data_IF_982283420307
#
_entry.id   IF_982283420307
#
_cell.length_a   1.000
_cell.length_b   1.000
_cell.length_c   1.000
_cell.angle_alpha   90.00
_cell.angle_beta   90.00
_cell.angle_gamma   90.00
#
_symmetry.space_group_name_H-M   'P 1'
#
loop_
_entity.id
_entity.type
_entity.pdbx_description
1 polymer ?
#
# COMPACT_ATOMS: atom_id res chain seq x y z
N UNK A 1 -18.12 1.00 12.33
CA UNK A 1 -16.54 0.35 12.62
C UNK A 1 -15.58 0.90 13.57
N UNK A 2 -15.25 0.03 14.81
CA UNK A 2 -14.29 1.39 15.48
C UNK A 2 -13.01 1.16 15.03
N UNK A 3 -12.15 2.13 14.65
CA UNK A 3 -11.14 1.96 14.01
C UNK A 3 -9.85 1.55 14.82
N UNK A 4 -9.36 0.79 14.87
CA UNK A 4 -8.28 0.33 15.34
C UNK A 4 -7.04 0.53 14.74
N UNK A 5 -6.25 1.54 15.22
CA UNK A 5 -5.18 2.07 14.82
C UNK A 5 -3.98 0.76 15.13
N UNK A 6 -3.42 0.41 13.69
CA UNK A 6 -2.71 -0.79 13.63
C UNK A 6 -1.02 -0.14 13.30
N UNK A 7 -0.92 1.58 13.09
CA UNK A 7 0.16 1.75 12.22
C UNK A 7 0.84 2.84 13.02
N UNK A 8 0.46 3.74 13.90
CA UNK A 8 0.98 4.33 14.59
C UNK A 8 2.39 4.75 15.28
N UNK A 9 2.63 3.51 16.01
CA UNK A 9 3.86 3.58 16.69
C UNK A 9 4.90 3.15 15.69
N UNK A 10 6.09 4.52 15.65
CA UNK A 10 7.21 4.28 14.76
C UNK A 10 7.09 4.54 12.76
N UNK A 11 6.67 5.36 13.13
CA UNK A 11 6.24 6.28 11.61
C UNK A 11 7.54 6.51 10.76
N UNK A 12 8.15 6.89 11.72
CA UNK A 12 10.07 7.15 10.80
C UNK A 12 10.53 6.29 10.62
N UNK A 13 10.71 5.38 10.97
CA UNK A 13 11.37 3.74 10.59
C UNK A 13 10.42 3.15 9.34
N UNK A 14 8.96 3.36 9.62
CA UNK A 14 8.39 2.80 8.65
C UNK A 14 8.40 3.72 7.25
N UNK A 15 8.72 5.41 7.74
CA UNK A 15 8.68 5.87 6.23
C UNK A 15 10.22 5.55 5.38
N UNK A 16 10.92 5.21 6.56
CA UNK A 16 12.58 5.10 5.69
C UNK A 16 12.88 4.03 4.82
N UNK A 17 11.75 2.71 5.53
CA UNK A 17 11.98 1.11 5.34
C UNK A 17 11.12 0.94 4.37
N UNK A 18 10.04 1.87 3.61
CA UNK A 18 9.18 1.17 3.02
C UNK A 18 9.79 1.54 1.66
N UNK A 19 9.50 0.76 0.74
CA UNK A 19 9.50 1.30 -0.30
C UNK A 19 8.60 1.88 -1.32
N UNK A 20 9.41 2.62 -2.43
CA UNK A 20 8.23 3.48 -3.42
C UNK A 20 7.70 2.88 -4.73
N UNK A 21 6.33 3.45 -4.52
CA UNK A 21 5.99 2.96 -5.88
C UNK A 21 6.42 3.55 -7.51
N UNK A 22 6.66 2.68 -8.02
CA UNK A 22 6.47 3.30 -9.59
C UNK A 22 5.88 4.18 -10.30
N UNK A 23 6.88 5.20 -10.97
CA UNK A 23 6.20 6.34 -11.63
C UNK A 23 5.21 6.46 -12.81
N UNK A 24 5.69 4.68 -13.49
CA UNK A 24 5.12 4.44 -14.14
C UNK A 24 3.50 3.88 -13.98
N UNK A 25 3.18 3.42 -12.55
CA UNK A 25 2.05 3.45 -12.02
C UNK A 25 0.84 4.44 -11.91
N UNK A 26 1.69 5.51 -11.39
CA UNK A 26 0.89 6.78 -11.52
C UNK A 26 0.53 7.48 -13.13
N UNK A 27 1.69 7.76 -14.00
CA UNK A 27 1.50 8.00 -15.21
C UNK A 27 0.29 7.30 -16.20
N UNK A 28 0.14 5.66 -15.63
CA UNK A 28 -0.78 4.75 -16.40
C UNK A 28 -1.91 5.38 -15.89
N UNK A 29 -2.32 5.48 -14.22
CA UNK A 29 -3.33 6.31 -13.76
C UNK A 29 -4.07 7.54 -14.55
N UNK A 30 -3.16 8.83 -14.40
CA UNK A 30 -3.18 9.75 -14.71
C UNK A 30 -3.51 9.63 -16.54
N UNK A 31 -3.21 8.56 -17.76
CA UNK A 31 -3.06 8.65 -18.42
C UNK A 31 -4.93 8.12 -19.36
N UNK A 32 -5.41 7.22 -18.36
CA UNK A 32 -6.66 6.53 -18.21
C UNK A 32 -7.69 7.50 -17.81
N UNK A 33 -7.07 8.74 -17.13
CA UNK A 33 -8.27 9.91 -16.16
C UNK A 33 -8.52 10.90 -17.32
N UNK A 34 -9.90 11.37 -17.09
CA UNK A 34 -10.61 12.57 -17.93
C UNK A 34 -9.55 13.69 -18.62
N UNK A 35 -9.08 14.18 -17.19
CA UNK A 35 -8.04 15.10 -16.66
C UNK A 35 -7.04 14.76 -16.05
N UNK A 36 -6.10 15.73 -15.18
CA UNK A 36 -5.15 15.70 -15.00
C UNK A 36 -5.08 17.25 -13.84
N UNK A 37 -6.28 16.96 -13.57
CA UNK A 37 -6.75 18.28 -12.42
C UNK A 37 -6.24 18.01 -10.87
N UNK A 38 -7.01 16.62 -10.69
CA UNK A 38 -7.74 16.76 -8.85
C UNK A 38 -7.62 14.89 -9.23
N UNK A 39 -6.69 14.78 -7.84
CA UNK A 39 -6.50 13.38 -8.09
C UNK A 39 -6.82 13.16 -5.74
N UNK A 40 -7.79 12.07 -5.43
CA UNK A 40 -7.72 11.90 -4.29
C UNK A 40 -6.48 10.21 -3.59
N UNK A 41 -5.99 10.66 -2.78
CA UNK A 41 -4.97 9.65 -2.38
C UNK A 41 -5.86 9.05 -0.91
N UNK A 42 -7.04 7.94 -0.85
CA UNK A 42 -7.42 7.51 0.07
C UNK A 42 -6.97 6.32 0.84
N UNK A 43 -7.02 6.70 2.33
CA UNK A 43 -6.30 6.19 2.89
C UNK A 43 -4.41 6.26 2.87
N UNK A 44 -3.87 7.31 3.02
CA UNK A 44 -2.99 7.72 2.65
C UNK A 44 -1.51 6.97 3.73
N UNK A 45 -1.95 7.30 4.36
CA UNK A 45 -0.87 6.80 5.39
C UNK A 45 -0.36 7.77 5.43
N UNK A 46 1.61 8.03 5.25
CA UNK A 46 2.28 8.46 5.23
C UNK A 46 2.40 10.07 3.70
N UNK A 47 1.36 9.17 3.22
CA UNK A 47 1.89 9.90 1.91
C UNK A 47 2.26 9.46 0.83
N UNK A 48 3.17 8.50 0.56
CA UNK A 48 3.73 8.26 -0.26
C UNK A 48 3.37 7.85 -2.05
N UNK A 49 1.59 7.72 -2.28
CA UNK A 49 0.80 7.47 -3.17
C UNK A 49 0.61 8.68 -3.49
N UNK A 50 0.23 9.78 -2.48
CA UNK A 50 0.01 10.95 -2.77
C UNK A 50 1.28 11.79 -3.26
N UNK A 51 2.32 11.18 -2.53
CA UNK A 51 3.79 12.14 -3.69
C UNK A 51 3.73 11.61 -5.08
N UNK A 52 3.26 10.42 -5.20
CA UNK A 52 3.64 9.64 -6.25
C UNK A 52 2.94 10.40 -7.72
N UNK A 53 1.03 10.69 -7.23
CA UNK A 53 0.18 11.25 -7.81
C UNK A 53 0.37 12.68 -8.25
N UNK A 54 0.81 13.27 -7.37
CA UNK A 54 1.62 15.00 -7.28
C UNK A 54 2.32 15.50 -8.25
N UNK A 55 2.90 14.39 -9.17
CA UNK A 55 3.80 14.28 -10.21
C UNK A 55 3.18 14.70 -11.52
N UNK A 56 2.04 13.86 -11.51
CA UNK A 56 0.80 13.47 -12.25
C UNK A 56 -0.48 14.15 -12.70
N UNK A 57 -1.22 14.93 -11.49
CA UNK A 57 -1.86 15.80 -11.06
C UNK A 57 -1.63 16.79 -10.46
N UNK A 58 -2.29 18.04 -11.06
CA UNK A 58 -2.49 19.34 -10.27
C UNK A 58 -2.44 19.53 -8.79
N UNK A 59 -3.07 18.96 -8.46
CA UNK A 59 -3.49 18.88 -6.67
C UNK A 59 -3.75 17.57 -6.71
N UNK A 60 -3.81 17.02 -5.43
CA UNK A 60 -4.10 16.01 -4.72
C UNK A 60 -4.31 16.13 -3.27
N UNK A 61 -5.46 15.67 -2.55
CA UNK A 61 -6.37 15.44 -1.60
C UNK A 61 -5.76 14.07 -1.21
N UNK A 62 -5.16 14.34 -0.04
CA UNK A 62 -4.65 13.08 0.74
C UNK A 62 -5.53 12.57 1.87
N UNK A 63 -6.22 11.84 2.04
CA UNK A 63 -6.91 11.90 3.37
C UNK A 63 -6.35 10.70 4.40
N UNK A 64 -6.62 10.68 5.40
CA UNK A 64 -6.33 8.95 6.29
C UNK A 64 -7.13 9.62 7.32
N UNK A 65 -7.83 8.47 8.13
CA UNK A 65 -8.90 8.02 9.26
C UNK A 65 -8.21 8.42 10.58
N UNK A 66 -6.12 8.01 10.57
CA UNK A 66 -5.37 8.62 11.87
C UNK A 66 -4.71 9.66 11.47
N UNK A 67 -5.36 10.89 12.72
CA UNK A 67 -4.35 11.69 12.78
C UNK A 67 -3.13 11.73 13.02
N UNK A 68 -2.64 10.75 13.53
CA UNK A 68 -0.96 10.36 13.79
C UNK A 68 -0.26 10.50 12.07
N UNK A 69 -1.05 9.45 11.52
CA UNK A 69 -0.50 9.05 9.72
C UNK A 69 -0.80 10.66 9.40
N UNK A 70 -1.95 11.48 9.51
CA UNK A 70 -1.38 12.21 8.51
C UNK A 70 -0.31 13.40 9.37
N UNK A 71 -0.48 13.56 10.85
CA UNK A 71 0.58 14.26 11.79
C UNK A 71 1.82 13.76 10.86
N UNK A 72 2.43 12.86 10.78
CA UNK A 72 3.65 11.82 9.95
C UNK A 72 3.60 12.03 8.53
N UNK A 73 2.97 12.91 7.82
CA UNK A 73 2.65 12.68 6.83
C UNK A 73 4.18 14.03 5.48
N UNK A 74 4.72 13.35 4.51
CA UNK A 74 6.07 14.15 4.20
C UNK A 74 4.88 15.09 3.26
N UNK A 75 5.22 16.74 3.55
CA UNK A 75 4.77 17.35 3.21
C UNK A 75 5.43 17.79 1.58
N UNK A 76 4.52 18.02 0.43
CA UNK A 76 4.81 18.64 -0.71
C UNK A 76 4.12 19.15 -1.22
N UNK A 77 4.68 20.37 -2.46
CA UNK A 77 3.77 20.69 -3.18
C UNK A 77 2.62 20.02 -4.12
N UNK A 78 1.64 20.51 -4.20
CA UNK A 78 0.17 20.37 -4.81
C UNK A 78 -0.34 18.75 -3.72
N UNK A 79 0.09 18.74 -2.62
CA UNK A 79 -0.61 17.85 -1.55
C UNK A 79 -1.18 18.22 -0.73
N UNK A 80 -2.46 18.41 -0.35
CA UNK A 80 -3.26 18.37 0.91
C UNK A 80 -3.58 17.13 1.66
N UNK A 81 -2.95 17.25 2.86
CA UNK A 81 -3.79 16.11 3.84
C UNK A 81 -4.59 16.64 4.96
N UNK A 82 -5.26 15.58 5.33
CA UNK A 82 -6.60 15.88 6.48
C UNK A 82 -7.24 14.49 6.56
N UNK A 83 -7.73 14.73 8.00
CA UNK A 83 -8.03 13.34 8.65
C UNK A 83 -9.87 13.41 8.63
N UNK A 84 -9.56 12.55 7.20
CA UNK A 84 -11.36 12.17 7.12
C UNK A 84 -11.65 10.45 6.57
N UNK A 85 -12.41 9.73 7.35
CA UNK A 85 -12.60 8.61 7.02
C UNK A 85 -13.38 8.89 5.52
N UNK A 86 -12.51 7.22 4.92
CA UNK A 86 -12.90 6.79 3.07
C UNK A 86 -14.32 6.90 2.97
N UNK A 87 -15.14 6.51 3.25
CA UNK A 87 -16.44 5.86 3.34
C UNK A 87 -17.35 7.24 3.03
N UNK A 88 -16.58 8.22 3.61
CA UNK A 88 -17.65 9.53 4.02
C UNK A 88 -16.97 10.93 3.79
N UNK A 89 -16.32 11.75 3.20
CA UNK A 89 -16.03 13.14 2.98
C UNK A 89 -17.06 14.01 2.82
N UNK A 90 -16.45 15.59 2.85
CA UNK A 90 -17.23 16.12 2.38
C UNK A 90 -16.93 17.14 1.24
N UNK A 91 -16.18 15.72 -0.07
CA UNK A 91 -15.79 16.32 -1.14
C UNK A 91 -16.67 16.93 -1.74
N UNK A 92 -16.77 17.82 -2.66
CA UNK A 92 -17.95 17.96 -3.82
C UNK A 92 -18.44 16.83 -4.71
N UNK A 93 -19.55 16.38 -5.38
CA UNK A 93 -19.51 15.64 -6.32
C UNK A 93 -19.31 15.76 -7.20
N UNK A 94 -18.43 14.70 -8.02
CA UNK A 94 -17.73 14.89 -9.22
C UNK A 94 -16.52 16.05 -9.52
N UNK A 95 -15.93 15.86 -8.34
CA UNK A 95 -14.76 16.70 -8.21
C UNK A 95 -13.16 15.95 -8.31
N UNK A 96 -13.22 14.38 -8.74
CA UNK A 96 -11.81 14.27 -9.49
C UNK A 96 -11.85 13.13 -10.08
N UNK A 97 -10.41 13.63 -11.00
CA UNK A 97 -10.74 12.53 -11.89
C UNK A 97 -10.09 11.34 -11.62
N UNK A 98 -9.73 11.05 -10.74
CA UNK A 98 -8.88 9.75 -10.37
C UNK A 98 -9.17 9.97 -8.92
N UNK A 99 -9.41 8.56 -8.05
CA UNK A 99 -9.54 7.87 -6.65
C UNK A 99 -8.58 7.19 -6.63
N UNK A 100 -7.49 7.13 -5.68
CA UNK A 100 -6.77 5.75 -5.55
C UNK A 100 -6.79 5.57 -4.01
N UNK A 101 -6.21 3.81 -3.79
CA UNK A 101 -5.81 3.54 -2.71
C UNK A 101 -4.45 2.85 -2.62
N UNK A 102 -3.69 2.90 -1.85
CA UNK A 102 -2.68 1.95 -1.88
C UNK A 102 -2.32 1.38 -0.50
N UNK A 103 -2.49 -0.37 -0.56
CA UNK A 103 -2.17 -1.01 0.50
C UNK A 103 -3.15 -0.88 1.88
N UNK A 104 -4.26 -0.29 1.32
CA UNK A 104 -5.68 0.00 2.53
C UNK A 104 -6.96 -1.08 2.06
N UNK A 105 -6.78 -0.80 0.91
CA UNK A 105 -8.71 -1.10 0.87
C UNK A 105 -9.12 -2.72 1.55
N UNK A 106 -8.50 -3.10 1.80
CA UNK A 106 -8.69 -4.56 2.98
C UNK A 106 -9.34 -3.90 4.39
N UNK A 107 -9.21 -2.64 4.67
CA UNK A 107 -9.30 -2.12 5.68
C UNK A 107 -10.95 -1.44 5.71
N UNK A 108 -11.36 -1.17 4.19
CA UNK A 108 -12.40 -0.27 4.19
C UNK A 108 -13.82 -1.20 4.16
N UNK A 109 -15.02 -0.61 4.51
CA UNK A 109 -16.17 -0.91 4.45
C UNK A 109 -16.59 -0.50 3.12
N UNK A 110 -16.27 -1.78 2.00
CA UNK A 110 -16.23 -1.72 0.57
C UNK A 110 -17.48 -1.21 0.21
N UNK A 111 -18.49 -1.24 0.79
CA UNK A 111 -20.00 -0.68 -0.05
C UNK A 111 -20.04 0.79 0.16
N UNK A 112 -19.49 1.25 1.52
CA UNK A 112 -19.59 3.00 1.44
C UNK A 112 -18.83 2.79 0.77
N UNK A 113 -17.55 2.94 0.88
CA UNK A 113 -16.33 3.05 0.07
C UNK A 113 -16.41 3.91 -1.51
N UNK A 114 -17.25 2.70 -2.14
CA UNK A 114 -17.51 2.78 -3.25
C UNK A 114 -18.83 3.61 -3.58
N UNK A 115 -19.68 3.74 -2.71
CA UNK A 115 -20.38 4.80 -3.21
C UNK A 115 -19.83 5.81 -2.76
N UNK A 116 -19.15 6.45 -2.04
CA UNK A 116 -18.43 7.74 -2.01
C UNK A 116 -17.60 8.07 -3.51
N UNK A 117 -17.00 6.88 -3.44
CA UNK A 117 -16.00 6.99 -4.87
C UNK A 117 -16.95 7.08 -5.76
N UNK A 118 -17.70 6.85 -5.65
CA UNK A 118 -18.90 6.74 -7.11
C UNK A 118 -19.41 8.57 -7.10
N UNK A 119 -19.72 8.85 -6.15
CA UNK A 119 -19.86 9.72 -5.96
C UNK A 119 -19.44 11.78 -6.19
N UNK A 120 -18.03 11.29 -5.81
CA UNK A 120 -16.60 11.78 -5.89
C UNK A 120 -16.04 12.10 -7.34
N UNK A 121 -16.06 10.85 -8.03
CA UNK A 121 -15.37 10.81 -9.37
C UNK A 121 -16.47 11.75 -10.23
N UNK A 122 -15.85 12.20 -10.87
CA UNK A 122 -15.83 12.67 -12.17
C UNK A 122 -16.74 11.67 -13.55
N UNK A 123 -17.61 12.01 -14.11
CA UNK A 123 -17.81 10.95 -15.56
C UNK A 123 -16.40 10.50 -16.02
N UNK A 124 -16.60 9.01 -16.21
CA UNK A 124 -15.37 9.05 -16.73
C UNK A 124 -13.60 8.87 -15.99
N UNK A 125 -14.10 9.07 -14.63
CA UNK A 125 -12.70 9.13 -13.44
C UNK A 125 -12.34 8.27 -13.10
N UNK A 126 -11.15 7.43 -13.22
CA UNK A 126 -10.11 6.48 -12.68
C UNK A 126 -10.49 6.36 -11.07
N UNK A 127 -10.99 4.98 -10.93
CA UNK A 127 -10.66 4.39 -9.23
C UNK A 127 -9.63 3.43 -9.75
N UNK A 128 -8.28 3.32 -8.84
CA UNK A 128 -7.45 2.88 -8.95
C UNK A 128 -7.22 2.22 -7.07
N UNK A 129 -7.11 0.34 -7.24
CA UNK A 129 -6.81 0.22 -5.84
C UNK A 129 -5.69 -0.68 -6.26
N UNK A 130 -4.20 -0.40 -5.30
CA UNK A 130 -3.33 -1.98 -5.63
C UNK A 130 -2.59 -2.31 -4.21
N UNK A 131 -2.33 -3.23 -4.30
CA UNK A 131 -1.30 -3.89 -3.19
C UNK A 131 -0.04 -4.35 -3.45
N UNK A 132 0.79 -4.71 -2.29
CA UNK A 132 1.81 -5.86 -2.75
C UNK A 132 1.42 -6.41 -2.01
N UNK A 133 2.26 -7.79 -2.09
CA UNK A 133 2.14 -8.92 -1.16
C UNK A 133 3.73 -9.00 -0.32
N UNK A 134 4.29 -10.12 -0.07
CA UNK A 134 5.80 -10.14 -0.17
C UNK A 134 6.31 -9.59 -1.21
N UNK A 135 8.19 -9.58 -0.53
CA UNK A 135 8.90 -9.40 -1.73
C UNK A 135 9.34 -10.83 -2.37
N UNK A 136 9.84 -10.84 -3.40
CA UNK A 136 10.53 -12.03 -4.12
C UNK A 136 12.08 -11.57 -4.54
N UNK A 137 13.09 -12.12 -4.08
CA UNK A 137 14.76 -12.12 -4.79
C UNK A 137 14.62 -13.74 -5.33
N UNK A 138 14.92 -14.50 -5.27
CA UNK A 138 15.13 -16.23 -6.11
C UNK A 138 14.46 -16.91 -5.27
N UNK A 139 13.83 -17.89 -6.40
CA UNK A 139 13.19 -19.60 -5.32
C UNK A 139 13.83 -20.12 -4.07
N UNK A 140 15.10 -20.21 -4.04
CA UNK A 140 16.01 -20.15 -2.88
C UNK A 140 15.56 -19.41 -1.47
N UNK A 141 15.86 -18.51 -1.79
CA UNK A 141 15.60 -17.07 -0.73
C UNK A 141 14.20 -17.30 0.01
N UNK A 142 13.17 -17.07 -1.77
CA UNK A 142 11.44 -17.37 -1.07
C UNK A 142 11.20 -18.18 0.35
N UNK A 143 11.85 -19.55 -0.79
CA UNK A 143 11.16 -20.44 -0.10
C UNK A 143 11.77 -20.55 1.80
N UNK A 144 13.00 -20.00 1.54
CA UNK A 144 13.71 -20.37 3.11
C UNK A 144 12.96 -18.97 3.96
N UNK A 145 12.69 -17.97 3.82
CA UNK A 145 12.00 -16.69 3.82
C UNK A 145 10.37 -17.25 4.21
N UNK A 146 9.82 -17.24 3.69
CA UNK A 146 8.40 -18.74 3.56
C UNK A 146 8.63 -19.66 5.08
N UNK A 147 9.89 -20.41 5.17
CA UNK A 147 9.77 -21.32 6.33
C UNK A 147 10.24 -20.51 7.37
N UNK A 148 10.84 -19.42 7.43
CA UNK A 148 11.81 -19.28 8.63
C UNK A 148 11.00 -17.60 8.99
N UNK A 149 10.76 -17.18 8.83
CA UNK A 149 10.21 -15.97 8.59
C UNK A 149 8.55 -15.89 8.18
N UNK A 150 7.91 -16.16 7.49
CA UNK A 150 6.05 -16.26 7.14
C UNK A 150 5.45 -17.19 8.00
N UNK A 151 6.23 -18.49 8.12
CA UNK A 151 5.15 -19.39 8.57
C UNK A 151 5.05 -18.84 10.29
N UNK A 152 6.44 -19.03 10.75
CA UNK A 152 5.86 -18.00 12.14
C UNK A 152 4.94 -17.26 12.32
N UNK A 153 4.89 -16.23 11.17
CA UNK A 153 4.09 -14.99 11.75
C UNK A 153 2.92 -15.21 11.13
N UNK A 154 2.20 -16.45 10.84
CA UNK A 154 1.32 -16.94 10.14
C UNK A 154 -0.49 -16.50 11.08
N UNK A 155 -0.33 -17.14 12.36
CA UNK A 155 -0.96 -16.79 13.61
C UNK A 155 -1.96 -15.42 13.77
N UNK A 156 -0.60 -14.17 13.41
CA UNK A 156 -0.25 -13.12 13.81
C UNK A 156 -0.69 -11.99 12.94
N UNK A 157 -0.92 -12.21 11.56
CA UNK A 157 -1.73 -11.55 10.71
C UNK A 157 -2.98 -11.17 10.84
N UNK A 158 -3.69 -10.04 10.69
CA UNK A 158 -5.07 -9.88 11.11
C UNK A 158 -5.79 -9.92 10.01
N UNK A 159 -6.88 -11.10 9.84
CA UNK A 159 -8.14 -11.62 8.79
C UNK A 159 -8.22 -10.44 7.74
N UNK A 160 -8.48 -9.14 7.77
CA UNK A 160 -8.27 -8.83 6.54
C UNK A 160 -7.08 -8.90 5.42
N UNK A 161 -5.90 -9.13 6.17
CA UNK A 161 -4.80 -9.19 5.04
C UNK A 161 -5.15 -10.57 3.59
N UNK A 162 -5.85 -11.29 4.38
CA UNK A 162 -6.08 -12.42 3.36
C UNK A 162 -6.48 -11.81 1.54
N UNK A 163 -7.73 -10.52 2.07
CA UNK A 163 -7.88 -9.74 1.19
C UNK A 163 -7.10 -9.39 0.21
N UNK A 164 -5.90 -8.66 0.43
CA UNK A 164 -4.62 -8.46 0.28
C UNK A 164 -4.37 -9.41 -0.91
N UNK A 165 -3.81 -10.88 0.12
CA UNK A 165 -3.18 -11.94 -0.36
C UNK A 165 -3.77 -12.41 -1.81
N UNK A 166 -5.42 -12.07 -1.59
CA UNK A 166 -5.43 -13.08 -2.74
C UNK A 166 -5.81 -11.87 -4.43
N UNK A 167 -4.80 -10.29 -3.65
CA UNK A 167 -5.33 -9.65 -5.02
C UNK A 167 -6.41 -8.64 -4.69
N UNK A 168 -7.05 -8.61 -3.90
CA UNK A 168 -8.92 -8.48 -3.81
C UNK A 168 -9.93 -8.86 -5.20
N UNK A 169 -8.88 -10.08 -5.48
CA UNK A 169 -10.07 -10.61 -6.68
C UNK A 169 -11.43 -10.85 -6.47
N UNK A 170 -11.81 -11.72 -5.22
CA UNK A 170 -13.01 -12.20 -4.93
C UNK A 170 -14.08 -11.14 -4.27
N UNK A 171 -13.01 -9.68 -4.16
CA UNK A 171 -14.05 -8.30 -3.92
C UNK A 171 -14.68 -8.00 -5.04
N UNK A 172 -15.67 -7.36 -4.78
CA UNK A 172 -16.49 -6.51 -5.80
C UNK A 172 -15.60 -5.24 -6.10
N UNK A 173 -15.67 -5.05 -7.28
CA UNK A 173 -14.87 -3.75 -7.89
C UNK A 173 -16.32 -2.91 -9.00
N UNK A 174 -16.88 -2.08 -8.65
CA UNK A 174 -17.44 -1.68 -9.61
C UNK A 174 -17.77 -0.48 -10.01
N UNK A 175 -16.40 -0.50 -11.11
CA UNK A 175 -16.29 0.22 -12.00
C UNK A 175 -15.83 -0.49 -13.18
N UNK A 176 -16.01 -0.17 -14.43
CA UNK A 176 -15.95 -0.36 -15.93
C UNK A 176 -14.08 -1.17 -15.89
N UNK A 177 -13.88 -2.31 -15.91
CA UNK A 177 -12.54 -2.41 -16.03
C UNK A 177 -11.58 -1.89 -17.12
N UNK A 178 -10.44 -1.35 -16.39
CA UNK A 178 -9.26 -0.88 -17.63
C UNK A 178 -8.40 -2.09 -17.16
N UNK A 179 -7.87 -2.19 -18.76
CA UNK A 179 -6.36 -3.35 -17.94
C UNK A 179 -5.23 -3.08 -17.91
N UNK A 180 -4.04 -2.92 -17.29
CA UNK A 180 -3.11 -2.75 -16.56
C UNK A 180 -1.53 -3.39 -16.95
N UNK A 181 -0.50 -2.87 -17.46
CA UNK A 181 0.64 -3.59 -17.64
C UNK A 181 0.86 -3.70 -16.06
N UNK A 182 1.70 -4.87 -16.27
CA UNK A 182 2.14 -5.66 -14.85
C UNK A 182 3.07 -4.23 -14.03
N UNK A 183 2.31 -3.90 -13.14
CA UNK A 183 3.99 -3.09 -12.40
C UNK A 183 4.67 -3.81 -11.19
N UNK A 184 5.58 -3.57 -10.93
CA UNK A 184 6.87 -3.58 -9.65
C UNK A 184 7.55 -2.70 -9.07
N UNK A 185 7.59 -2.62 -7.82
CA UNK A 185 8.67 -2.36 -6.93
C UNK A 185 9.55 -3.45 -6.97
N UNK A 186 10.74 -2.27 -7.49
CA UNK A 186 12.37 -3.04 -7.74
C UNK A 186 13.09 -2.03 -6.72
N UNK A 187 14.15 -2.91 -6.07
CA UNK A 187 15.31 -2.36 -4.88
C UNK A 187 16.28 -3.14 -4.71
N UNK A 188 17.04 -2.71 -4.27
CA UNK A 188 18.48 -3.56 -4.25
C UNK A 188 18.82 -3.14 -2.91
N UNK A 189 18.24 -4.40 -2.12
CA UNK A 189 18.64 -4.13 -0.31
C UNK A 189 19.80 -5.50 0.15
N UNK A 190 20.40 -5.29 0.78
CA UNK A 190 21.15 -6.33 1.33
C UNK A 190 20.23 -7.17 2.46
N UNK A 191 20.04 -8.58 3.00
CA UNK A 191 19.86 -9.01 3.65
C UNK A 191 19.24 -8.15 5.17
N UNK A 192 19.91 -7.91 5.73
CA UNK A 192 19.84 -6.85 6.61
C UNK A 192 18.50 -5.76 6.37
N UNK A 193 18.56 -4.88 5.69
CA UNK A 193 17.41 -4.11 4.88
C UNK A 193 15.95 -5.25 4.91
N UNK A 194 16.36 -6.09 4.03
CA UNK A 194 14.86 -7.05 4.46
C UNK A 194 14.68 -7.48 5.31
N UNK A 195 15.42 -7.68 6.78
CA UNK A 195 14.47 -8.12 7.83
C UNK A 195 14.02 -6.84 8.58
N UNK A 196 14.96 -5.65 8.70
CA UNK A 196 15.02 -4.53 9.12
C UNK A 196 13.15 -4.05 8.54
N UNK A 197 12.88 -4.51 6.91
CA UNK A 197 11.65 -3.85 6.50
C UNK A 197 10.40 -5.07 6.85
N UNK A 198 11.06 -6.21 6.86
CA UNK A 198 10.06 -7.37 7.65
C UNK A 198 9.68 -7.35 8.80
N UNK A 199 10.79 -6.54 9.71
CA UNK A 199 10.53 -6.72 11.45
C UNK A 199 9.69 -5.39 11.50
N UNK A 200 8.82 -4.36 10.18
CA UNK A 200 8.04 -3.30 10.66
C UNK A 200 6.53 -3.64 10.54
N UNK A 201 6.24 -5.20 10.11
CA UNK A 201 5.08 -5.56 9.88
C UNK A 201 4.06 -5.89 11.28
N UNK A 202 3.11 -5.91 11.19
CA UNK A 202 2.70 -5.59 12.28
C UNK A 202 2.12 -6.62 12.99
N UNK A 203 2.05 -8.32 11.65
CA UNK A 203 2.32 -9.42 12.65
C UNK A 203 3.86 -9.90 13.08
N UNK A 204 5.26 -9.66 12.91
CA UNK A 204 6.32 -9.14 13.47
C UNK A 204 6.18 -8.78 14.82
N UNK A 205 5.50 -7.30 14.45
CA UNK A 205 6.19 -6.62 15.88
C UNK A 205 5.17 -7.59 16.77
N UNK A 206 3.81 -8.05 16.84
CA UNK A 206 2.60 -8.81 17.90
C UNK A 206 3.67 -10.27 17.89
N UNK A 207 4.40 -10.85 16.82
CA UNK A 207 5.06 -12.09 17.59
C UNK A 207 6.25 -11.78 18.10
N UNK A 208 6.89 -10.70 18.49
CA UNK A 208 8.06 -10.17 19.22
C UNK A 208 7.61 -10.01 20.48
N UNK A 209 6.28 -9.23 20.35
CA UNK A 209 5.78 -8.71 21.63
C UNK A 209 4.88 -9.82 22.70
N UNK A 210 4.88 -11.20 21.95
CA UNK A 210 4.11 -12.25 22.66
C UNK A 210 5.42 -13.13 23.34
N UNK A 211 6.42 -12.73 23.04
CA UNK A 211 7.97 -13.34 24.16
C UNK A 211 8.81 -13.64 23.52
N UNK A 212 9.31 -13.58 22.06
CA UNK A 212 10.57 -13.75 21.39
C UNK A 212 11.06 -12.56 20.54
N UNK A 213 11.54 -11.98 21.30
CA UNK A 213 12.81 -10.70 20.97
C UNK A 213 14.08 -11.38 19.96
N UNK A 214 14.14 -12.55 19.97
CA UNK A 214 15.48 -12.77 18.91
C UNK A 214 15.04 -13.65 17.83
N UNK A 215 13.62 -13.12 17.35
CA UNK A 215 12.98 -13.82 15.99
C UNK A 215 13.94 -12.98 15.17
N UNK A 216 13.92 -11.89 15.16
CA UNK A 216 14.39 -11.21 13.53
C UNK A 216 16.21 -11.60 13.77
N UNK A 217 16.89 -11.76 14.48
CA UNK A 217 18.59 -12.08 14.71
C UNK A 217 18.68 -14.32 13.78
N UNK A 218 17.72 -14.34 14.58
CA UNK A 218 17.35 -16.17 13.91
C UNK A 218 16.90 -15.95 12.79
N UNK A 219 16.17 -15.21 12.11
CA UNK A 219 15.71 -15.37 10.47
C UNK A 219 16.75 -14.87 9.86
N UNK A 220 17.34 -13.82 10.32
CA UNK A 220 18.50 -13.30 9.63
C UNK A 220 19.80 -14.27 9.24
N UNK A 221 19.92 -15.64 10.49
CA UNK A 221 21.22 -15.98 11.00
C UNK A 221 20.61 -17.54 9.79
N UNK A 222 19.15 -17.76 9.50
CA UNK A 222 18.66 -19.15 8.94
C UNK A 222 18.94 -18.53 7.31
N UNK A 223 18.79 -17.30 7.32
CA UNK A 223 18.76 -16.87 5.24
C UNK A 223 19.68 -16.54 5.10
N UNK A 224 20.95 -16.11 5.30
CA UNK A 224 22.41 -15.48 5.26
C UNK A 224 22.93 -17.10 4.18
N UNK A 225 23.13 -18.15 4.79
CA UNK A 225 23.45 -19.16 3.19
C UNK A 225 23.47 -19.25 2.36
N UNK A 226 21.68 -18.79 2.16
CA UNK A 226 20.52 -18.78 0.91
C UNK A 226 21.23 -17.88 0.17
N UNK A 227 21.29 -16.34 1.19
CA UNK A 227 21.82 -15.10 0.69
C UNK A 227 22.78 -14.91 0.12
N UNK A 228 23.89 -15.91 0.15
CA UNK A 228 25.05 -15.84 -0.07
C UNK A 228 26.24 -15.07 -0.21
N UNK A 229 26.98 -14.84 -0.81
CA UNK A 229 28.34 -14.00 -0.66
C UNK A 229 27.78 -12.40 -1.48
N UNK A 230 26.66 -11.98 -2.13
CA UNK A 230 26.34 -11.02 -2.65
C UNK A 230 25.85 -9.89 -1.57
N UNK A 231 26.62 -8.77 -1.48
CA UNK A 231 25.97 -7.37 -0.93
C UNK A 231 24.98 -7.33 -0.95
N UNK A 232 24.06 -7.28 -1.89
CA UNK A 232 22.82 -6.85 -2.56
C UNK A 232 22.31 -7.21 -3.58
N UNK A 233 21.04 -7.91 -3.40
CA UNK A 233 19.88 -8.17 -4.06
C UNK A 233 19.43 -7.82 -4.69
N UNK A 234 18.68 -7.82 -5.77
CA UNK A 234 17.35 -7.27 -6.54
C UNK A 234 16.46 -7.90 -5.78
N UNK A 235 15.17 -7.07 -5.53
CA UNK A 235 14.42 -7.33 -4.02
C UNK A 235 12.77 -7.15 -5.39
N UNK A 236 12.29 -7.44 -5.40
CA UNK A 236 11.12 -7.40 -6.41
C UNK A 236 9.72 -7.26 -5.87
N UNK A 237 8.41 -6.71 -5.88
CA UNK A 237 7.11 -6.57 -4.86
C UNK A 237 6.87 -6.28 -6.31
N UNK A 238 5.80 -7.49 -6.88
CA UNK A 238 4.63 -7.18 -7.44
C UNK A 238 3.66 -6.26 -7.27
N UNK A 239 2.80 -5.91 -8.50
CA UNK A 239 2.00 -4.76 -7.58
C UNK A 239 0.86 -5.37 -8.16
N UNK A 240 -0.49 -5.95 -7.32
CA UNK A 240 -1.63 -6.07 -7.45
C UNK A 240 -2.42 -4.75 -7.88
N UNK A 241 -3.07 -4.52 -9.01
CA UNK A 241 -3.71 -3.39 -9.83
C UNK A 241 -5.33 -3.59 -9.90
N UNK A 242 -6.16 -3.25 -9.54
CA UNK A 242 -7.37 -2.86 -10.11
C UNK A 242 -7.37 -1.47 -10.65
N UNK A 243 -7.80 -1.34 -11.51
CA UNK A 243 -7.85 -0.33 -12.26
C UNK A 243 -9.52 -0.27 -12.98
N UNK A 244 -10.12 1.04 -12.82
CA UNK A 244 -11.52 0.66 -13.94
C UNK A 244 -11.98 2.68 -13.52
N UNK A 245 -13.01 2.57 -14.18
CA UNK A 245 -13.66 3.66 -14.77
C UNK A 245 -14.97 3.42 -14.38
N UNK A 246 -15.28 5.10 -13.86
CA UNK A 246 -16.41 5.39 -13.25
C UNK A 246 -17.44 5.77 -14.82
N UNK A 247 -18.80 4.51 -14.99
CA UNK A 247 -19.76 5.03 -15.58
C UNK A 247 -20.94 5.18 -14.92
N UNK A 248 -21.38 6.30 -15.12
CA UNK A 248 -22.59 6.71 -14.72
C UNK A 248 -23.73 6.15 -14.32
#
# INVERSE_FOLDING_TARGET
MEFIDHFSENADLYARARPTYPDALFAFIAAQSPAKERAWDCATGNGQAALGLARHFASVEATDASAEQVGNAIAAPRVRYSVLAAERTDFPAASFDAVCVAQALHWLDLDSFYAEVKRVLKPRGVAAAWGYNRHQVTAEIDAAFDEHFLTPLKPYWPPQNAKLWAGYRDEAFPFEPIEAPPFAIEMRWTLAQVIEYAGTWSATRRYIADGDAGFLARAEASLAPVWGKAERRVITMPLQLRCGRHVP
#
